data_IF_057788735352
#
_entry.id   IF_057788735352
#
_cell.length_a   1.000
_cell.length_b   1.000
_cell.length_c   1.000
_cell.angle_alpha   90.00
_cell.angle_beta   90.00
_cell.angle_gamma   90.00
#
_symmetry.space_group_name_H-M   'P 1'
#
loop_
_entity.id
_entity.type
_entity.pdbx_description
1 polymer ?
#
# COMPACT_ATOMS: atom_id res chain seq x y z
N UNK A 1 10.43 -10.80 -41.12
CA UNK A 1 10.39 -12.02 -40.03
C UNK A 1 9.36 -11.75 -38.68
N UNK A 2 8.45 -13.13 -39.03
CA UNK A 2 7.16 -12.61 -37.72
C UNK A 2 7.58 -12.96 -36.86
N UNK A 3 7.66 -12.33 -35.41
CA UNK A 3 7.72 -12.62 -33.88
C UNK A 3 6.33 -12.72 -33.37
N UNK A 4 5.84 -14.11 -33.34
CA UNK A 4 4.78 -14.70 -33.23
C UNK A 4 4.80 -15.01 -31.45
N UNK A 5 4.72 -13.90 -30.42
CA UNK A 5 5.08 -14.06 -28.99
C UNK A 5 3.20 -14.96 -28.65
N UNK A 6 3.25 -16.00 -27.92
CA UNK A 6 2.02 -16.49 -27.46
C UNK A 6 1.43 -15.41 -26.86
N UNK A 7 -0.09 -15.28 -26.77
CA UNK A 7 -0.78 -15.41 -26.01
C UNK A 7 -0.97 -16.65 -24.91
N UNK A 8 -0.45 -16.24 -23.18
CA UNK A 8 -0.70 -17.19 -22.19
C UNK A 8 -1.84 -16.20 -21.81
N UNK A 9 -3.30 -16.51 -21.37
CA UNK A 9 -4.52 -15.49 -21.12
C UNK A 9 -4.39 -16.67 -20.02
N UNK A 10 -4.18 -16.67 -18.90
CA UNK A 10 -4.58 -17.29 -17.63
C UNK A 10 -5.97 -16.57 -16.64
N UNK A 11 -6.91 -16.19 -17.45
CA UNK A 11 -8.39 -15.84 -16.75
C UNK A 11 -8.52 -16.83 -15.40
N UNK A 12 -8.25 -16.05 -14.44
CA UNK A 12 -9.17 -16.94 -13.09
C UNK A 12 -9.24 -15.34 -12.39
N UNK A 13 -10.96 -14.55 -12.59
CA UNK A 13 -11.10 -13.43 -11.23
C UNK A 13 -12.39 -14.75 -10.48
N UNK A 14 -11.69 -14.07 -9.36
CA UNK A 14 -12.37 -15.34 -8.47
C UNK A 14 -13.16 -14.00 -7.61
N UNK A 15 -14.25 -13.47 -7.99
CA UNK A 15 -15.05 -12.41 -7.00
C UNK A 15 -15.92 -13.31 -6.06
N UNK A 16 -15.06 -13.22 -4.64
CA UNK A 16 -15.21 -13.55 -3.20
C UNK A 16 -15.77 -12.08 -3.26
N UNK A 17 -17.55 -12.04 -3.42
CA UNK A 17 -18.14 -11.37 -2.50
C UNK A 17 -18.54 -11.97 -0.55
N UNK A 18 -17.48 -11.50 0.24
CA UNK A 18 -18.09 -11.87 1.62
C UNK A 18 -18.75 -10.01 1.63
N UNK A 19 -19.43 -10.11 2.20
CA UNK A 19 -20.65 -9.37 3.35
C UNK A 19 -20.27 -9.53 4.73
N UNK A 20 -19.20 -9.00 5.14
CA UNK A 20 -19.41 -8.81 6.47
C UNK A 20 -20.27 -8.30 7.12
N UNK A 21 -21.14 -8.70 7.72
CA UNK A 21 -21.77 -7.88 8.94
C UNK A 21 -21.03 -7.90 10.13
N UNK A 22 -20.58 -6.56 10.17
CA UNK A 22 -19.60 -6.09 11.40
C UNK A 22 -20.72 -6.15 12.66
N UNK A 23 -21.50 -6.76 13.57
CA UNK A 23 -21.93 -6.52 14.61
C UNK A 23 -20.99 -5.94 16.03
N UNK A 24 -20.53 -4.73 15.90
CA UNK A 24 -19.73 -4.02 16.93
C UNK A 24 -20.76 -4.08 18.27
N UNK A 25 -20.50 -4.57 19.49
CA UNK A 25 -20.22 -4.05 20.19
C UNK A 25 -20.07 -2.41 21.08
N UNK A 26 -20.76 -1.57 21.31
CA UNK A 26 -21.00 -0.69 22.14
C UNK A 26 -19.73 0.12 22.80
N UNK A 27 -18.84 0.12 22.13
CA UNK A 27 -17.97 1.58 21.62
C UNK A 27 -18.34 2.44 20.83
N UNK A 28 -18.39 3.61 21.82
CA UNK A 28 -18.20 5.05 20.28
C UNK A 28 -17.38 4.78 19.46
N UNK A 29 -17.61 5.03 18.47
CA UNK A 29 -16.65 4.72 17.46
C UNK A 29 -15.70 5.86 17.01
N UNK A 30 -14.05 5.72 17.57
CA UNK A 30 -13.55 7.01 17.90
C UNK A 30 -13.27 7.87 16.36
N UNK A 31 -13.72 9.06 16.48
CA UNK A 31 -14.06 9.89 15.58
C UNK A 31 -12.52 10.08 14.82
N UNK A 32 -11.30 9.59 15.34
CA UNK A 32 -10.49 9.57 14.83
C UNK A 32 -9.53 8.55 13.87
N UNK A 33 -10.22 6.94 14.22
CA UNK A 33 -10.40 5.92 13.72
C UNK A 33 -11.03 5.97 12.37
N UNK A 34 -12.17 6.75 12.88
CA UNK A 34 -13.26 6.60 11.42
C UNK A 34 -12.86 8.11 10.15
N UNK A 35 -12.10 8.62 10.45
CA UNK A 35 -11.51 9.73 9.77
C UNK A 35 -10.18 9.48 9.07
N UNK A 36 -9.29 8.33 9.97
CA UNK A 36 -8.08 7.69 9.31
C UNK A 36 -9.00 7.00 8.09
N UNK A 37 -9.83 5.85 8.39
CA UNK A 37 -10.32 4.92 7.35
C UNK A 37 -11.25 6.06 5.89
N UNK A 38 -11.88 6.80 6.60
CA UNK A 38 -12.62 7.42 5.13
C UNK A 38 -11.70 8.16 4.33
N UNK A 39 -10.19 9.05 4.63
CA UNK A 39 -8.82 9.17 4.32
C UNK A 39 -8.45 7.73 3.78
N UNK A 40 -8.40 6.82 3.69
CA UNK A 40 -7.37 5.82 3.60
C UNK A 40 -8.54 5.51 1.90
N UNK A 41 -9.80 5.31 2.58
CA UNK A 41 -10.53 4.63 0.77
C UNK A 41 -10.73 5.60 0.87
N UNK A 42 -10.16 6.87 0.30
CA UNK A 42 -10.51 7.58 -0.72
C UNK A 42 -9.19 7.49 -1.62
N UNK A 43 -7.99 7.18 -0.84
CA UNK A 43 -6.96 7.16 -1.08
C UNK A 43 -6.55 5.84 -2.39
N UNK A 44 -7.32 4.95 -1.97
CA UNK A 44 -7.61 3.68 -2.70
C UNK A 44 -8.52 4.02 -3.71
N UNK A 45 -9.05 4.55 -3.71
CA UNK A 45 -10.09 5.24 -4.66
C UNK A 45 -9.68 6.09 -5.89
N UNK A 46 -8.78 6.34 -5.45
CA UNK A 46 -7.71 7.36 -6.17
C UNK A 46 -6.92 5.96 -6.81
N UNK A 47 -5.97 5.34 -6.52
CA UNK A 47 -5.26 4.71 -6.96
C UNK A 47 -6.14 4.02 -8.26
N UNK A 48 -7.58 3.45 -7.69
CA UNK A 48 -8.14 2.75 -8.98
C UNK A 48 -8.56 4.03 -9.80
N UNK A 49 -8.71 4.67 -9.58
CA UNK A 49 -8.77 6.08 -10.84
C UNK A 49 -7.40 5.83 -11.54
N UNK A 50 -6.22 5.92 -10.96
CA UNK A 50 -5.29 6.10 -11.35
C UNK A 50 -4.77 5.19 -12.49
N UNK A 51 -4.94 3.92 -11.82
CA UNK A 51 -5.09 2.37 -12.58
C UNK A 51 -5.52 2.44 -14.12
N UNK A 52 -6.91 3.20 -13.96
CA UNK A 52 -7.63 3.11 -14.97
C UNK A 52 -7.30 4.12 -15.65
N UNK A 53 -6.52 5.43 -15.65
CA UNK A 53 -6.12 6.31 -16.30
C UNK A 53 -5.00 5.76 -16.97
N UNK A 54 -3.96 5.28 -16.35
CA UNK A 54 -2.54 4.53 -16.93
C UNK A 54 -3.12 3.76 -18.21
N UNK A 55 -4.19 2.68 -17.90
CA UNK A 55 -4.57 1.51 -19.11
C UNK A 55 -5.22 1.96 -19.92
N UNK A 56 -5.95 3.66 -19.84
CA UNK A 56 -6.56 3.79 -20.69
C UNK A 56 -5.16 4.83 -22.59
N UNK A 57 -4.34 5.32 -21.77
CA UNK A 57 -3.25 5.94 -22.45
C UNK A 57 -2.66 4.95 -23.78
N UNK A 58 -3.00 5.34 -24.59
CA UNK A 58 -2.91 4.64 -26.07
C UNK A 58 -1.21 4.77 -26.35
N UNK A 59 -0.61 3.41 -25.90
CA UNK A 59 1.27 3.22 -26.29
C UNK A 59 1.27 3.45 -27.48
N UNK A 60 0.45 3.74 -28.12
CA UNK A 60 1.24 3.89 -29.27
C UNK A 60 1.13 5.65 -30.17
N UNK A 61 0.65 6.17 -29.27
CA UNK A 61 0.85 7.42 -29.20
C UNK A 61 1.99 8.78 -29.23
N UNK A 62 2.39 9.37 -29.78
CA UNK A 62 3.73 10.27 -30.04
C UNK A 62 3.54 11.12 -27.85
N UNK A 63 1.77 11.00 -27.39
CA UNK A 63 2.30 11.46 -26.52
C UNK A 63 2.06 10.57 -25.13
N UNK A 64 2.57 9.37 -24.93
CA UNK A 64 2.08 8.35 -24.01
C UNK A 64 2.44 8.68 -23.16
N UNK A 65 4.04 9.26 -23.29
CA UNK A 65 5.01 9.45 -22.11
C UNK A 65 4.75 10.25 -21.58
N UNK A 66 3.99 11.82 -22.11
CA UNK A 66 3.31 12.99 -21.85
C UNK A 66 2.11 12.71 -20.55
N UNK A 67 1.50 11.89 -21.54
CA UNK A 67 0.04 11.30 -20.43
C UNK A 67 0.38 10.44 -19.05
N UNK A 68 1.67 10.38 -19.22
CA UNK A 68 1.90 8.98 -18.17
C UNK A 68 2.52 9.65 -17.29
N UNK A 69 3.81 10.67 -17.71
CA UNK A 69 4.39 11.29 -16.44
C UNK A 69 2.63 12.52 -15.78
N UNK A 70 1.72 13.18 -16.22
CA UNK A 70 0.43 13.73 -15.57
C UNK A 70 -0.09 12.87 -14.67
N UNK A 71 -0.24 11.57 -15.31
CA UNK A 71 -0.54 10.97 -14.21
C UNK A 71 0.15 10.60 -12.92
N UNK A 72 1.23 10.14 -13.28
CA UNK A 72 2.65 10.10 -11.94
C UNK A 72 2.68 11.11 -11.20
N UNK A 73 2.78 12.31 -11.59
CA UNK A 73 2.73 13.63 -10.69
C UNK A 73 1.70 13.87 -10.18
N UNK A 74 0.33 13.58 -10.15
CA UNK A 74 -0.84 13.41 -9.22
C UNK A 74 -1.22 12.41 -8.55
N UNK A 75 -0.57 11.56 -9.09
CA UNK A 75 -0.29 9.72 -8.07
C UNK A 75 0.42 10.21 -6.90
N UNK A 76 1.84 10.18 -6.97
CA UNK A 76 3.12 11.19 -6.28
C UNK A 76 2.04 11.98 -5.26
N UNK A 77 1.76 13.25 -5.63
CA UNK A 77 0.94 14.09 -5.03
C UNK A 77 0.15 12.96 -4.05
N UNK A 78 -0.60 12.36 -4.33
CA UNK A 78 -1.89 11.78 -3.61
C UNK A 78 -0.97 10.38 -2.52
N UNK A 79 0.13 9.97 -2.72
CA UNK A 79 1.46 9.35 -1.88
C UNK A 79 1.54 9.92 -0.91
N UNK A 80 2.06 11.40 -1.13
CA UNK A 80 2.79 12.80 -0.36
C UNK A 80 1.38 12.83 0.74
N UNK A 81 0.01 13.23 0.15
CA UNK A 81 -0.98 13.72 1.43
C UNK A 81 -1.46 12.46 1.75
N UNK A 82 -1.08 10.93 1.37
CA UNK A 82 -0.85 9.83 2.34
C UNK A 82 -0.56 10.03 3.45
N UNK A 83 0.46 9.94 3.04
CA UNK A 83 1.69 9.52 4.35
C UNK A 83 1.64 11.11 5.01
N UNK A 84 1.01 11.72 5.18
CA UNK A 84 0.34 12.95 6.06
C UNK A 84 -0.62 12.89 6.98
N UNK A 85 -1.48 11.81 6.80
CA UNK A 85 -2.35 11.53 7.46
C UNK A 85 -1.94 10.94 8.74
N UNK A 86 -2.61 11.51 10.16
CA UNK A 86 -2.31 11.25 11.54
C UNK A 86 -2.53 9.58 11.67
N UNK A 87 -1.95 8.63 11.70
CA UNK A 87 -2.26 7.29 11.96
C UNK A 87 -2.60 6.83 13.49
N UNK A 88 -3.48 6.27 13.63
CA UNK A 88 -4.61 6.00 14.96
C UNK A 88 -3.48 4.97 15.64
N UNK A 89 -3.21 5.44 16.63
CA UNK A 89 -2.58 4.41 17.78
C UNK A 89 -2.50 3.02 17.43
N UNK A 90 -4.03 2.69 17.18
CA UNK A 90 -3.74 0.88 16.62
C UNK A 90 -3.24 0.18 15.72
N UNK A 91 -2.89 1.57 14.93
CA UNK A 91 -2.18 1.35 13.67
C UNK A 91 -0.79 2.01 13.77
N UNK A 92 0.07 2.52 14.48
CA UNK A 92 1.01 2.99 15.03
C UNK A 92 2.52 1.89 14.58
N UNK A 93 2.21 0.70 14.56
CA UNK A 93 3.24 -0.32 13.77
C UNK A 93 3.33 -0.30 11.99
N UNK A 94 2.55 0.89 11.33
CA UNK A 94 2.60 0.98 9.80
C UNK A 94 2.80 2.52 9.59
N UNK A 95 2.99 3.05 10.62
CA UNK A 95 3.68 4.63 10.44
C UNK A 95 4.87 4.72 9.49
N UNK A 96 5.95 4.05 9.75
CA UNK A 96 6.79 4.24 8.78
C UNK A 96 6.44 3.50 7.43
N UNK A 97 5.61 2.74 6.96
CA UNK A 97 5.39 1.92 6.08
C UNK A 97 4.74 3.30 5.05
N UNK A 98 3.79 4.09 5.60
CA UNK A 98 3.14 5.00 4.99
C UNK A 98 4.09 5.76 4.51
N UNK A 99 5.34 6.27 4.90
CA UNK A 99 6.03 7.30 4.66
C UNK A 99 6.98 6.65 3.49
N UNK A 100 7.63 5.14 3.67
CA UNK A 100 8.49 4.58 2.78
C UNK A 100 7.74 4.42 1.43
N UNK A 101 5.95 4.30 1.63
CA UNK A 101 5.63 4.22 0.29
C UNK A 101 5.35 5.35 -0.60
N UNK A 102 5.41 6.72 0.08
CA UNK A 102 5.76 7.81 -0.53
C UNK A 102 7.10 8.08 -0.82
N UNK A 103 8.03 7.96 -0.14
CA UNK A 103 9.30 8.32 -0.47
C UNK A 103 9.75 7.29 -1.90
N UNK A 104 8.96 5.91 -2.04
CA UNK A 104 9.43 5.58 -3.18
C UNK A 104 8.59 5.54 -4.16
N UNK A 105 7.38 6.37 -4.07
CA UNK A 105 6.50 6.93 -5.59
C UNK A 105 6.98 7.97 -5.88
N UNK A 106 7.82 8.79 -4.92
CA UNK A 106 8.78 10.40 -5.55
C UNK A 106 9.67 9.76 -6.31
N UNK A 107 10.46 8.77 -5.61
CA UNK A 107 11.88 8.07 -6.78
C UNK A 107 11.13 7.36 -7.77
N UNK A 108 9.98 7.03 -8.14
CA UNK A 108 9.07 6.08 -9.15
C UNK A 108 9.15 7.42 -10.26
N UNK A 109 8.45 8.50 -9.73
CA UNK A 109 7.78 10.03 -10.23
C UNK A 109 9.58 10.00 -10.64
N UNK A 110 10.60 10.47 -10.39
CA UNK A 110 11.86 11.03 -10.28
C UNK A 110 12.29 10.47 -11.90
N UNK A 111 12.55 8.68 -11.50
CA UNK A 111 12.95 8.33 -12.36
C UNK A 111 12.13 8.08 -13.92
N UNK A 112 10.60 8.21 -13.18
CA UNK A 112 10.11 8.02 -14.97
C UNK A 112 10.21 9.44 -15.83
N UNK A 113 10.11 10.52 -15.18
CA UNK A 113 10.62 11.94 -15.99
C UNK A 113 11.99 11.42 -16.48
N UNK A 114 12.92 11.62 -15.95
CA UNK A 114 14.38 10.92 -16.40
C UNK A 114 13.98 9.30 -17.56
N UNK A 115 13.25 9.05 -17.65
CA UNK A 115 12.97 7.80 -18.70
C UNK A 115 12.37 8.67 -19.79
N UNK A 116 11.88 9.45 -19.98
CA UNK A 116 10.73 10.23 -21.13
C UNK A 116 10.77 11.71 -21.30
N UNK A 117 11.27 12.48 -20.34
CA UNK A 117 11.72 14.10 -20.15
C UNK A 117 12.56 14.50 -21.55
N UNK A 118 12.49 13.51 -22.64
CA UNK A 118 13.50 13.84 -23.76
C UNK A 118 13.82 12.52 -24.55
N UNK A 119 15.04 12.12 -24.64
CA UNK A 119 15.46 10.78 -25.53
C UNK A 119 15.08 9.58 -24.29
N UNK A 120 14.14 8.62 -25.42
CA UNK A 120 13.86 7.35 -24.14
C UNK A 120 15.42 7.36 -23.31
N UNK A 121 14.97 6.95 -22.25
CA UNK A 121 16.11 5.98 -21.46
C UNK A 121 15.16 4.85 -20.54
N UNK A 122 15.77 4.20 -21.09
CA UNK A 122 15.26 2.11 -20.59
C UNK A 122 15.57 1.66 -19.06
N UNK A 123 17.40 2.23 -18.94
CA UNK A 123 17.57 2.36 -17.44
C UNK A 123 16.57 2.72 -16.38
N UNK A 124 16.58 4.39 -16.69
CA UNK A 124 15.77 5.13 -15.69
C UNK A 124 14.44 4.67 -15.97
N UNK A 125 13.57 3.89 -16.55
CA UNK A 125 12.17 3.29 -16.91
C UNK A 125 12.49 1.73 -15.66
N UNK A 126 13.28 0.99 -15.98
CA UNK A 126 13.16 0.13 -15.34
C UNK A 126 13.45 0.30 -13.85
N UNK A 127 14.24 1.20 -13.43
CA UNK A 127 14.64 1.82 -11.95
C UNK A 127 12.95 2.27 -11.55
N UNK A 128 12.60 3.06 -12.26
CA UNK A 128 11.50 3.51 -11.94
C UNK A 128 9.88 2.70 -11.79
N UNK A 129 10.26 1.72 -12.99
CA UNK A 129 8.86 0.79 -11.81
C UNK A 129 9.57 -0.16 -11.30
N UNK A 130 10.56 -0.25 -10.52
CA UNK A 130 11.19 -0.86 -9.19
C UNK A 130 10.11 -0.03 -7.83
N UNK A 131 10.83 1.06 -7.91
CA UNK A 131 10.27 2.36 -7.17
C UNK A 131 8.53 2.12 -7.09
N UNK A 132 8.08 2.25 -7.88
CA UNK A 132 6.80 1.92 -8.10
C UNK A 132 6.53 0.66 -7.62
N UNK A 133 6.77 -0.35 -8.01
CA UNK A 133 6.09 -1.84 -7.68
C UNK A 133 6.79 -1.26 -5.93
N UNK A 134 7.88 -1.04 -5.32
CA UNK A 134 7.28 -1.12 -3.74
C UNK A 134 6.86 0.06 -3.13
N UNK A 135 6.26 0.79 -4.04
CA UNK A 135 5.32 2.06 -3.44
C UNK A 135 4.11 1.33 -3.35
N UNK A 136 3.39 0.61 -4.31
CA UNK A 136 2.01 0.24 -4.55
C UNK A 136 2.29 -1.66 -3.05
N UNK A 137 3.56 -2.01 -2.91
CA UNK A 137 3.61 -3.16 -2.43
C UNK A 137 3.28 -2.53 -0.92
N UNK A 138 3.83 -1.73 -0.59
CA UNK A 138 3.63 -0.52 0.79
C UNK A 138 2.45 -0.49 1.15
N UNK A 139 1.87 -0.05 0.61
CA UNK A 139 -0.13 0.37 0.57
C UNK A 139 -0.89 -0.92 0.34
N UNK A 140 -0.36 -1.83 -0.52
CA UNK A 140 -1.32 -3.05 -0.07
C UNK A 140 -0.78 -3.98 1.32
N UNK A 141 0.85 -3.97 1.77
CA UNK A 141 0.56 -4.02 2.90
C UNK A 141 -0.17 -3.16 4.27
N UNK A 142 -0.29 -2.24 4.05
CA UNK A 142 -1.40 -0.93 5.05
C UNK A 142 -2.89 -1.68 4.62
N UNK A 143 -3.04 -2.04 3.24
CA UNK A 143 -4.30 -2.63 3.29
C UNK A 143 -4.67 -3.77 4.33
N UNK A 144 -3.89 -4.40 4.20
CA UNK A 144 -4.07 -5.92 4.77
C UNK A 144 -4.28 -5.63 6.44
N UNK A 145 -3.47 -4.84 7.09
CA UNK A 145 -3.86 -4.19 7.97
C UNK A 145 -4.78 -3.42 8.52
N UNK A 146 -5.27 -2.69 7.88
CA UNK A 146 -6.46 -2.33 7.60
C UNK A 146 -8.07 -3.15 8.04
N UNK A 147 -7.64 -4.14 7.03
CA UNK A 147 -8.93 -5.13 6.89
C UNK A 147 -8.46 -6.08 8.30
N UNK A 148 -7.66 -5.69 8.88
CA UNK A 148 -7.53 -6.89 10.26
C UNK A 148 -6.74 -7.97 9.89
N UNK A 149 -5.80 -8.39 8.58
CA UNK A 149 -4.92 -9.15 8.50
C UNK A 149 -3.65 -8.80 9.14
N UNK A 150 -2.91 -9.94 8.80
CA UNK A 150 -1.47 -10.23 9.16
C UNK A 150 -1.22 -9.59 8.17
N UNK A 151 -0.14 -8.77 8.27
CA UNK A 151 0.62 -8.37 6.87
C UNK A 151 1.86 -9.45 6.57
N UNK A 152 1.73 -9.21 4.96
CA UNK A 152 2.74 -10.16 4.20
C UNK A 152 3.14 -9.01 3.44
N UNK A 153 4.48 -9.25 3.63
CA UNK A 153 5.64 -8.75 2.52
C UNK A 153 7.14 -8.56 1.98
N UNK A 154 7.85 -7.52 1.32
CA UNK A 154 9.45 -7.62 1.51
C UNK A 154 10.00 -6.90 2.64
N UNK A 155 10.11 -7.32 3.77
CA UNK A 155 10.87 -6.81 4.45
C UNK A 155 10.13 -6.20 6.20
N UNK A 156 8.83 -7.09 6.56
CA UNK A 156 7.78 -7.21 7.20
C UNK A 156 8.16 -8.37 8.25
N UNK A 157 8.14 -8.11 9.37
CA UNK A 157 8.03 -8.95 10.07
C UNK A 157 7.23 -8.96 11.25
N UNK A 158 6.39 -9.95 11.60
CA UNK A 158 5.57 -9.60 12.58
C UNK A 158 6.38 -9.97 14.25
N UNK A 159 6.35 -8.91 15.18
CA UNK A 159 6.64 -9.44 16.30
C UNK A 159 5.42 -9.72 17.31
N UNK A 160 5.13 -11.38 17.65
CA UNK A 160 4.01 -11.23 18.66
C UNK A 160 4.83 -11.06 19.84
N UNK A 161 3.90 -10.07 20.92
CA UNK A 161 3.93 -10.37 22.26
C UNK A 161 3.77 -11.56 23.05
N UNK A 162 4.72 -12.13 23.62
CA UNK A 162 4.39 -13.58 24.14
C UNK A 162 3.36 -13.40 25.36
N UNK A 163 2.03 -13.28 25.79
CA UNK A 163 1.74 -12.94 26.95
C UNK A 163 1.87 -14.42 27.90
N UNK A 164 3.27 -14.47 28.57
CA UNK A 164 3.35 -15.41 29.86
C UNK A 164 4.75 -14.75 30.61
N UNK A 165 4.46 -13.51 31.35
CA UNK A 165 4.85 -13.30 32.51
C UNK A 165 3.87 -13.21 33.41
N UNK A 166 3.17 -13.74 34.03
CA UNK A 166 2.37 -14.09 34.89
C UNK A 166 2.71 -14.43 35.77
N UNK A 167 3.67 -13.38 36.46
CA UNK A 167 4.38 -13.78 38.18
C UNK A 167 3.13 -14.18 39.03
N UNK A 168 2.77 -15.66 39.08
CA UNK A 168 1.95 -15.85 39.78
C UNK A 168 2.09 -15.88 41.48
N UNK A 169 0.97 -15.56 41.93
CA UNK A 169 1.52 -15.13 43.49
C UNK A 169 1.67 -16.67 44.23
N UNK A 170 2.49 -17.20 44.00
CA UNK A 170 3.13 -18.53 45.07
C UNK A 170 4.48 -18.07 45.46
N UNK A 171 4.47 -17.19 46.19
CA UNK A 171 5.59 -16.83 47.23
C UNK A 171 5.30 -16.22 48.80
N UNK A 172 4.13 -16.79 49.09
CA UNK A 172 3.47 -16.88 50.07
C UNK A 172 2.97 -17.95 51.04
N UNK A 173 3.50 -18.58 51.69
CA UNK A 173 3.45 -19.36 52.88
C UNK A 173 4.62 -20.85 52.24
N UNK A 174 5.53 -21.36 53.20
CA UNK A 174 5.17 -21.87 54.19
C UNK A 174 5.97 -21.75 55.55
N UNK A 175 4.95 -21.42 56.46
CA UNK A 175 5.91 -21.12 58.23
C UNK A 175 5.94 -23.15 58.15
N UNK A 176 7.04 -23.72 59.36
CA UNK A 176 6.98 -24.78 60.06
C UNK A 176 7.91 -25.91 58.83
N UNK A 177 8.99 -26.22 60.00
CA UNK A 177 9.21 -26.23 61.35
C UNK A 177 10.73 -26.07 61.56
#
# INVERSE_FOLDING_TARGET
MKKNVKRIINVIFVTALFAVAVTGCGKKADPKLEAYKESMTSFYEKLAEYDSSINSINAESDTAGDELLVVLDEMNTTYRDMAAIEIPDEFSGISDIAVEAADYMEKANEFYHQAYDGDFDSDSEMLASQYYQRANDRVMIMLQVLHGQVPEGEGITVETESTYEISTIEDESTDGE
#
